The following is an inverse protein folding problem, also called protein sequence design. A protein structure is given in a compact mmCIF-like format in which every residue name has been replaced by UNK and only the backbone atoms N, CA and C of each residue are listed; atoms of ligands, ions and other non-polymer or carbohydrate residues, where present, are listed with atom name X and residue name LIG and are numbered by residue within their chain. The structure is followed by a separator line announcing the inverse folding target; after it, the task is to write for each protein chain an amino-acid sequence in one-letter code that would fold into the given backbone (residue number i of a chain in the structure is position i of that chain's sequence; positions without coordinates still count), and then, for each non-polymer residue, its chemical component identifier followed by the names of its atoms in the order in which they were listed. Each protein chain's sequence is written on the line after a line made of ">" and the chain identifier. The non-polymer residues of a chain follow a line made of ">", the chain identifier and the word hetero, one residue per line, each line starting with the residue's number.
data_IF_452660020628
#
_entry.id   IF_452660020628
#
_cell.length_a   1.000
_cell.length_b   1.000
_cell.length_c   1.000
_cell.angle_alpha   90.00
_cell.angle_beta   90.00
_cell.angle_gamma   90.00
#
_symmetry.space_group_name_H-M   'P 1'
#
loop_
_entity.id
_entity.type
_entity.pdbx_description
1 polymer ?
#
# COMPACT_ATOMS: atom_id res chain seq x y z
N UNK A 1 14.37 -14.34 -24.52
CA UNK A 1 13.06 -13.92 -24.14
C UNK A 1 12.59 -12.94 -24.81
N UNK A 2 11.41 -12.11 -25.36
CA UNK A 2 10.93 -11.48 -26.31
C UNK A 2 10.24 -10.37 -25.55
N UNK A 3 10.75 -9.34 -26.52
CA UNK A 3 10.48 -7.53 -26.22
C UNK A 3 9.10 -7.96 -25.26
N UNK A 4 8.09 -8.00 -25.95
CA UNK A 4 6.49 -7.97 -25.52
C UNK A 4 6.37 -8.93 -24.06
N UNK A 5 6.81 -10.38 -24.32
CA UNK A 5 6.62 -10.63 -23.64
C UNK A 5 7.52 -10.50 -22.50
N UNK A 6 8.37 -9.95 -22.16
CA UNK A 6 9.15 -9.36 -20.99
C UNK A 6 8.17 -8.24 -20.64
N UNK A 7 7.36 -7.02 -21.24
CA UNK A 7 6.92 -6.05 -21.38
C UNK A 7 5.64 -6.69 -20.63
N UNK A 8 4.73 -7.92 -20.97
CA UNK A 8 3.62 -8.81 -20.56
C UNK A 8 4.07 -8.94 -19.00
N UNK A 9 5.45 -9.26 -18.72
CA UNK A 9 5.28 -9.91 -17.21
C UNK A 9 5.93 -8.44 -16.20
N UNK A 10 6.17 -7.17 -16.79
CA UNK A 10 6.41 -5.80 -16.10
C UNK A 10 5.25 -5.59 -16.05
N UNK A 11 4.18 -4.94 -16.64
CA UNK A 11 3.38 -4.67 -16.62
C UNK A 11 2.12 -4.35 -15.35
N UNK A 12 2.07 -5.99 -15.06
CA UNK A 12 1.50 -6.28 -13.74
C UNK A 12 1.84 -5.55 -12.40
N UNK A 13 3.30 -5.38 -12.43
CA UNK A 13 3.76 -4.60 -11.57
C UNK A 13 3.69 -3.32 -11.18
N UNK A 14 3.32 -2.73 -12.55
CA UNK A 14 2.89 -1.18 -12.17
C UNK A 14 1.31 -1.16 -12.26
N UNK A 15 0.68 -1.83 -12.62
CA UNK A 15 -1.00 -1.98 -12.12
C UNK A 15 -1.08 -2.30 -10.79
N UNK A 16 -0.30 -3.47 -9.97
CA UNK A 16 -0.39 -3.51 -8.45
C UNK A 16 0.17 -1.97 -7.72
N UNK A 17 1.00 -2.10 -8.10
CA UNK A 17 1.59 -0.01 -7.41
C UNK A 17 0.46 0.67 -7.47
N UNK A 18 -0.21 1.16 -8.60
CA UNK A 18 -1.37 1.83 -8.73
C UNK A 18 -2.52 1.54 -7.73
N UNK A 19 -2.82 0.20 -7.92
CA UNK A 19 -4.12 -0.04 -7.27
C UNK A 19 -3.45 0.02 -5.51
N UNK A 20 -2.66 -0.16 -5.32
CA UNK A 20 -2.27 0.14 -4.17
C UNK A 20 -2.14 1.71 -3.44
N UNK A 21 -2.18 2.67 -4.21
CA UNK A 21 -1.86 3.95 -4.63
C UNK A 21 -3.17 4.96 -3.96
N UNK A 22 -4.29 4.26 -4.68
CA UNK A 22 -5.44 4.25 -5.09
C UNK A 22 -6.25 3.85 -4.18
N UNK A 23 -6.07 2.35 -3.97
CA UNK A 23 -6.39 1.88 -2.40
C UNK A 23 -6.37 2.93 -1.08
N UNK A 24 -5.23 3.00 -1.13
CA UNK A 24 -4.67 4.00 0.11
C UNK A 24 -5.68 5.72 0.32
N UNK A 25 -5.61 5.87 -1.27
CA UNK A 25 -6.38 7.17 -0.93
C UNK A 25 -7.52 6.64 -0.71
N UNK A 26 -8.63 6.12 -1.51
CA UNK A 26 -9.85 5.71 -0.80
C UNK A 26 -9.68 5.07 0.72
N UNK A 27 -9.08 4.70 1.12
CA UNK A 27 -9.02 4.55 2.69
C UNK A 27 -8.94 5.87 3.40
N UNK A 28 -7.77 6.64 2.90
CA UNK A 28 -7.95 8.35 3.29
C UNK A 28 -9.37 9.24 2.94
N UNK A 29 -9.90 9.23 2.12
CA UNK A 29 -11.31 9.64 1.89
C UNK A 29 -12.18 9.05 2.76
N UNK A 30 -12.12 7.70 2.66
CA UNK A 30 -13.16 6.99 3.56
C UNK A 30 -12.59 7.82 5.72
N UNK A 31 -11.72 7.47 5.95
CA UNK A 31 -11.59 7.98 7.32
C UNK A 31 -12.01 9.78 7.49
N UNK A 32 -11.58 10.39 6.13
CA UNK A 32 -11.69 11.79 6.04
C UNK A 32 -13.41 11.64 6.53
N UNK A 33 -14.20 10.84 5.62
CA UNK A 33 -16.12 10.85 5.75
C UNK A 33 -16.20 10.99 7.06
N UNK A 34 -15.71 9.39 7.57
CA UNK A 34 -16.04 9.10 9.07
C UNK A 34 -15.94 10.30 9.73
N UNK A 35 -15.42 10.99 10.18
CA UNK A 35 -14.92 11.95 11.18
C UNK A 35 -15.41 13.37 10.68
N UNK A 36 -15.57 13.57 9.34
CA UNK A 36 -16.29 14.81 9.21
C UNK A 36 -18.25 15.08 8.99
N UNK A 37 -18.41 13.40 8.56
CA UNK A 37 -20.05 13.36 8.69
C UNK A 37 -19.99 12.16 9.90
N UNK A 38 -19.74 12.09 10.89
CA UNK A 38 -20.37 10.81 11.43
C UNK A 38 -21.51 10.38 11.90
N UNK A 39 -23.05 11.10 11.53
CA UNK A 39 -24.23 10.59 11.48
C UNK A 39 -24.49 10.10 9.96
N UNK A 40 -24.53 11.16 8.97
CA UNK A 40 -24.56 10.63 7.63
C UNK A 40 -23.70 9.55 7.11
N UNK A 41 -22.11 9.14 7.50
CA UNK A 41 -21.45 8.25 6.99
C UNK A 41 -21.89 7.49 6.69
N UNK A 42 -23.20 6.45 7.75
CA UNK A 42 -23.46 4.77 7.46
C UNK A 42 -24.62 5.32 6.15
N UNK A 43 -25.25 6.66 5.80
CA UNK A 43 -25.91 6.36 5.00
C UNK A 43 -25.33 6.94 3.30
N UNK A 44 -23.91 7.60 3.83
CA UNK A 44 -22.88 8.13 2.48
C UNK A 44 -21.99 6.84 1.91
N UNK A 45 -21.54 6.29 2.88
CA UNK A 45 -20.61 4.64 2.50
C UNK A 45 -21.31 4.11 2.91
N UNK A 46 -22.43 3.26 1.34
CA UNK A 46 -22.97 2.30 1.48
C UNK A 46 -21.60 0.69 0.73
N UNK A 47 -22.22 -0.01 0.79
CA UNK A 47 -21.65 -0.82 0.28
C UNK A 47 -20.99 -1.24 -0.45
N UNK A 48 -22.22 -1.21 -1.57
CA UNK A 48 -22.59 -1.03 -3.43
C UNK A 48 -21.78 0.32 -3.51
N UNK A 49 -21.87 1.11 -2.87
CA UNK A 49 -20.38 2.40 -3.49
C UNK A 49 -19.29 1.91 -2.92
N UNK A 50 -18.97 1.55 -2.04
CA UNK A 50 -17.48 0.99 -1.46
C UNK A 50 -17.39 0.08 -2.93
N UNK A 51 -17.68 -0.93 -3.28
CA UNK A 51 -17.66 -2.06 -4.24
C UNK A 51 -17.47 -1.29 -5.74
N UNK A 52 -18.40 -0.19 -6.00
CA UNK A 52 -18.00 0.62 -7.09
C UNK A 52 -16.95 1.07 -6.90
N UNK A 53 -16.42 1.75 -6.04
CA UNK A 53 -14.97 2.61 -5.98
C UNK A 53 -14.05 1.78 -6.19
N UNK A 54 -13.70 0.80 -5.28
CA UNK A 54 -13.00 -0.36 -5.44
C UNK A 54 -12.44 -1.22 -7.06
N UNK A 55 -13.74 -1.30 -7.83
CA UNK A 55 -13.96 -1.26 -9.26
C UNK A 55 -13.06 -0.50 -9.74
N UNK A 56 -13.62 0.82 -9.48
CA UNK A 56 -12.82 2.22 -10.37
C UNK A 56 -11.47 2.05 -9.80
N UNK A 57 -11.29 1.95 -8.61
CA UNK A 57 -9.71 1.88 -8.63
C UNK A 57 -9.01 0.80 -9.14
N UNK A 58 -9.25 -0.59 -9.73
CA UNK A 58 -8.61 -1.25 -10.52
C UNK A 58 -8.65 -1.42 -11.90
N UNK A 59 -9.70 -0.81 -12.60
CA UNK A 59 -10.15 0.10 -13.81
C UNK A 59 -8.85 0.87 -14.22
N UNK A 60 -8.59 2.15 -13.24
CA UNK A 60 -7.71 2.94 -13.23
C UNK A 60 -6.32 2.52 -13.75
N UNK A 61 -5.65 1.64 -12.30
CA UNK A 61 -5.02 1.13 -12.59
C UNK A 61 -4.28 0.19 -13.75
N UNK A 62 -5.25 -0.30 -13.97
CA UNK A 62 -5.16 -1.70 -14.92
C UNK A 62 -4.92 -0.51 -16.61
N UNK A 63 -5.60 0.64 -16.82
CA UNK A 63 -5.53 1.33 -17.59
C UNK A 63 -4.03 2.30 -17.49
N UNK A 64 -3.64 2.61 -16.71
CA UNK A 64 -2.42 3.01 -16.36
C UNK A 64 -0.99 2.36 -16.51
N UNK A 65 -1.30 1.31 -15.91
CA UNK A 65 -0.25 0.08 -16.20
C UNK A 65 -0.14 -0.44 -17.11
N UNK A 66 -0.91 -1.12 -17.77
CA UNK A 66 -1.14 -1.09 -19.45
C UNK A 66 -0.52 -0.17 -20.46
N UNK A 67 -0.21 1.13 -20.00
CA UNK A 67 -0.35 2.06 -21.03
C UNK A 67 0.95 1.90 -21.49
N UNK A 68 2.15 1.30 -21.25
CA UNK A 68 3.21 0.68 -22.15
C UNK A 68 3.44 -0.46 -23.81
N UNK A 69 2.02 -0.97 -23.00
CA UNK A 69 1.64 -2.03 -24.01
C UNK A 69 0.84 -1.83 -25.20
N UNK A 70 0.43 -0.27 -25.09
CA UNK A 70 -0.07 0.51 -25.87
C UNK A 70 0.74 1.57 -26.70
N UNK A 71 2.16 1.22 -26.51
CA UNK A 71 3.14 1.64 -27.36
C UNK A 71 4.00 2.62 -26.66
N UNK A 72 3.80 3.03 -25.56
CA UNK A 72 4.92 4.11 -24.68
C UNK A 72 5.97 3.39 -24.04
N UNK A 73 6.47 2.39 -25.01
CA UNK A 73 7.70 1.55 -24.28
C UNK A 73 8.71 1.87 -25.27
N UNK A 74 9.69 1.17 -25.19
CA UNK A 74 11.04 1.65 -25.64
C UNK A 74 11.60 0.79 -27.08
N UNK A 75 10.43 -0.12 -27.47
CA UNK A 75 10.71 -1.04 -28.65
C UNK A 75 11.35 -0.02 -29.62
N UNK A 76 11.18 1.19 -29.93
CA UNK A 76 11.43 2.17 -31.07
C UNK A 76 13.33 2.16 -30.92
N UNK A 77 13.45 2.80 -29.77
CA UNK A 77 15.03 2.95 -29.45
C UNK A 77 15.61 1.47 -29.13
N UNK A 78 15.12 0.47 -29.12
CA UNK A 78 15.98 -0.50 -28.41
C UNK A 78 15.65 -1.93 -29.13
N UNK A 79 15.38 -1.68 -30.51
CA UNK A 79 14.70 -3.13 -31.25
C UNK A 79 16.16 -4.00 -31.41
N UNK A 80 17.32 -2.76 -31.93
CA UNK A 80 18.32 -4.10 -32.96
C UNK A 80 18.98 -3.89 -31.65
N UNK A 81 18.81 -4.04 -30.67
CA UNK A 81 20.01 -3.99 -29.60
C UNK A 81 19.05 -4.98 -27.80
N UNK A 82 18.05 -5.81 -27.98
CA UNK A 82 17.95 -6.27 -27.28
C UNK A 82 18.33 -7.58 -27.79
N UNK A 83 18.61 -7.93 -26.46
CA UNK A 83 20.02 -9.01 -26.30
C UNK A 83 19.07 -10.35 -25.52
N UNK A 84 17.48 -10.07 -25.66
CA UNK A 84 16.97 -10.84 -25.03
C UNK A 84 16.95 -10.75 -23.59
N UNK A 85 17.26 -9.95 -22.46
CA UNK A 85 17.63 -10.07 -21.02
C UNK A 85 16.25 -9.34 -20.96
N UNK A 86 15.93 -9.62 -19.73
CA UNK A 86 14.50 -8.81 -19.49
C UNK A 86 14.72 -8.03 -18.13
N UNK A 87 14.95 -6.78 -18.37
CA UNK A 87 15.25 -5.58 -17.68
C UNK A 87 14.22 -4.51 -17.35
N UNK A 88 13.84 -3.84 -17.17
CA UNK A 88 12.75 -2.59 -16.64
C UNK A 88 13.04 -1.63 -17.59
N UNK A 89 14.58 -1.23 -17.22
CA UNK A 89 15.33 0.38 -17.84
C UNK A 89 15.03 -0.07 -19.41
N UNK A 90 15.04 -1.34 -20.46
CA UNK A 90 15.31 -1.51 -21.47
C UNK A 90 14.04 -1.81 -22.54
N UNK A 91 12.86 -1.94 -21.45
CA UNK A 91 11.45 -1.96 -21.48
C UNK A 91 10.34 -1.14 -21.61
N UNK A 92 10.70 -0.43 -20.22
CA UNK A 92 10.06 0.96 -19.99
C UNK A 92 10.53 2.04 -20.60
N UNK A 93 10.40 2.91 -20.79
CA UNK A 93 10.74 4.81 -20.93
C UNK A 93 10.66 5.38 -19.92
N UNK A 94 12.31 6.21 -19.60
CA UNK A 94 12.21 6.45 -18.43
C UNK A 94 11.06 7.99 -18.12
N UNK A 95 10.41 8.54 -19.61
CA UNK A 95 9.80 9.57 -19.82
C UNK A 95 8.66 9.46 -19.62
N UNK A 96 7.95 7.94 -19.45
CA UNK A 96 6.71 7.48 -18.90
C UNK A 96 6.49 7.44 -17.41
N UNK A 97 7.55 6.72 -17.23
CA UNK A 97 8.06 6.48 -15.55
C UNK A 97 8.03 8.09 -14.88
N UNK A 98 8.49 8.81 -15.53
CA UNK A 98 8.78 10.50 -14.40
C UNK A 98 7.61 10.93 -14.83
N UNK A 99 7.13 11.48 -16.23
CA UNK A 99 6.29 12.56 -16.35
C UNK A 99 4.73 12.03 -16.35
N UNK A 100 4.26 10.39 -17.01
CA UNK A 100 3.04 10.18 -16.63
C UNK A 100 3.09 9.73 -15.47
N UNK A 101 4.04 8.20 -15.40
CA UNK A 101 3.60 7.34 -14.09
C UNK A 101 3.76 8.62 -12.18
N UNK A 102 5.04 9.05 -12.39
CA UNK A 102 5.34 9.71 -11.30
C UNK A 102 4.72 10.96 -10.90
N UNK A 103 4.68 12.12 -11.49
CA UNK A 103 4.00 13.02 -11.40
C UNK A 103 2.41 12.85 -11.85
N UNK A 104 2.29 12.42 -12.73
CA UNK A 104 0.82 12.07 -13.24
C UNK A 104 -0.25 11.31 -11.89
N UNK A 105 0.49 10.05 -12.17
CA UNK A 105 -0.49 9.31 -10.86
C UNK A 105 0.47 8.96 -9.54
N UNK A 106 1.60 9.33 -9.02
CA UNK A 106 1.80 8.81 -7.72
C UNK A 106 2.06 9.86 -6.63
N UNK A 107 2.56 11.04 -7.55
CA UNK A 107 2.84 12.86 -6.41
C UNK A 107 1.33 13.47 -6.45
N UNK A 108 0.47 13.26 -6.83
CA UNK A 108 -0.54 13.97 -6.43
C UNK A 108 -1.57 13.07 -5.86
N UNK A 109 -1.93 11.82 -5.69
CA UNK A 109 -2.77 10.76 -4.85
C UNK A 109 -1.70 10.93 -3.40
N UNK A 110 -0.27 11.32 -3.58
CA UNK A 110 0.62 11.43 -1.78
C UNK A 110 0.13 12.63 -1.26
N UNK A 111 -0.09 13.77 -2.36
CA UNK A 111 0.15 15.10 -1.92
C UNK A 111 -1.40 15.08 -1.12
N UNK A 112 -2.43 14.24 -1.59
CA UNK A 112 -3.62 14.59 -1.68
C UNK A 112 -4.35 13.77 -0.18
N UNK A 113 -3.22 12.33 -0.27
CA UNK A 113 -3.54 11.89 0.80
C UNK A 113 -3.40 12.61 2.64
N UNK A 114 -2.13 13.27 2.26
CA UNK A 114 -0.77 14.10 3.04
C UNK A 114 -2.17 15.12 3.38
N UNK A 115 -2.53 15.62 2.73
CA UNK A 115 -3.62 17.46 3.03
C UNK A 115 -4.96 16.12 3.50
N UNK A 116 -5.39 15.27 3.09
CA UNK A 116 -6.27 14.37 4.08
C UNK A 116 -6.31 14.54 5.04
N UNK A 117 -4.94 13.14 4.98
CA UNK A 117 -4.83 13.10 6.81
C UNK A 117 -4.46 14.31 7.84
N UNK A 118 -3.69 15.33 7.72
CA UNK A 118 -3.92 16.55 8.24
C UNK A 118 -5.08 16.86 8.00
N UNK A 119 -6.22 17.40 7.86
CA UNK A 119 -7.65 17.84 8.08
C UNK A 119 -8.13 16.70 9.06
N UNK A 120 -8.03 15.16 8.84
CA UNK A 120 -8.31 14.13 9.55
C UNK A 120 -7.96 14.63 11.20
N UNK A 121 -6.70 14.95 11.24
CA UNK A 121 -5.83 14.96 12.42
C UNK A 121 -6.29 16.51 12.87
N UNK A 122 -6.45 17.19 12.46
CA UNK A 122 -6.89 18.96 12.57
C UNK A 122 -8.75 18.73 13.64
N UNK A 123 -9.62 17.86 12.33
CA UNK A 123 -10.66 17.71 13.05
C UNK A 123 -10.89 17.07 14.60
N UNK A 124 -10.04 16.12 14.62
CA UNK A 124 -10.06 14.79 16.02
C UNK A 124 -9.58 16.14 16.86
N UNK A 125 -8.15 16.16 16.55
CA UNK A 125 -7.85 17.39 17.92
C UNK A 125 -8.90 18.60 17.84
N UNK A 126 -9.56 19.30 16.96
CA UNK A 126 -10.91 20.49 17.52
C UNK A 126 -11.57 19.78 18.26
N UNK A 127 -12.33 18.87 18.34
CA UNK A 127 -13.13 17.98 18.55
C UNK A 127 -13.11 17.56 20.09
N UNK A 128 -11.40 17.25 20.57
CA UNK A 128 -11.09 16.88 21.91
C UNK A 128 -10.99 18.15 22.36
N UNK A 129 -10.62 19.41 22.01
CA UNK A 129 -10.41 20.53 22.36
C UNK A 129 -11.68 21.44 22.78
N UNK A 130 -12.57 21.22 22.43
CA UNK A 130 -13.92 21.58 22.50
C UNK A 130 -14.42 21.43 23.89
N UNK A 131 -13.33 20.70 24.68
CA UNK A 131 -14.02 20.40 26.05
C UNK A 131 -13.50 20.45 27.41
N UNK A 132 -13.78 21.47 27.00
CA UNK A 132 -13.45 22.52 28.48
C UNK A 132 -14.88 22.70 29.37
N UNK A 133 -15.84 22.54 28.46
CA UNK A 133 -17.28 22.81 28.69
C UNK A 133 -18.26 21.72 28.89
N UNK A 134 -18.55 20.39 28.94
CA UNK A 134 -19.62 19.49 28.69
C UNK A 134 -19.17 18.24 28.58
N UNK A 135 -19.75 17.70 29.69
CA UNK A 135 -19.25 16.41 30.59
C UNK A 135 -19.56 14.83 29.88
N UNK A 136 -19.39 15.12 28.36
CA UNK A 136 -20.31 13.90 27.48
C UNK A 136 -19.08 12.90 27.68
N UNK A 137 -18.98 12.01 28.15
CA UNK A 137 -17.63 10.90 27.74
C UNK A 137 -17.25 10.23 26.82
N UNK A 138 -18.44 9.76 26.30
CA UNK A 138 -19.11 9.35 24.56
C UNK A 138 -17.90 9.64 23.75
N UNK A 139 -18.54 11.10 22.89
CA UNK A 139 -17.65 11.75 22.01
C UNK A 139 -16.11 11.77 22.31
N UNK A 140 -15.47 11.63 23.01
CA UNK A 140 -14.05 11.77 23.75
C UNK A 140 -13.28 10.20 23.65
N UNK A 141 -14.49 9.29 23.97
CA UNK A 141 -13.68 8.06 23.47
C UNK A 141 -14.02 7.33 22.11
N UNK A 142 -15.21 7.95 21.21
CA UNK A 142 -15.39 8.01 19.59
C UNK A 142 -13.93 8.42 19.22
N UNK A 143 -13.92 9.69 19.39
CA UNK A 143 -12.75 10.39 18.65
C UNK A 143 -11.31 9.93 19.07
N UNK A 144 -10.97 9.56 20.36
CA UNK A 144 -9.90 9.30 20.73
C UNK A 144 -9.67 7.84 19.74
N UNK A 145 -10.56 6.98 19.95
CA UNK A 145 -10.17 5.26 18.91
C UNK A 145 -10.22 5.78 17.57
N UNK A 146 -10.96 7.05 16.85
CA UNK A 146 -10.64 7.19 15.62
C UNK A 146 -9.29 7.86 15.39
N UNK A 147 -8.77 8.26 16.38
CA UNK A 147 -7.10 8.87 16.26
C UNK A 147 -6.06 7.82 16.43
N UNK A 148 -6.35 7.52 17.08
CA UNK A 148 -5.41 5.93 17.60
C UNK A 148 -5.66 4.91 15.77
N UNK A 149 -6.48 4.65 15.52
CA UNK A 149 -6.61 4.26 13.95
C UNK A 149 -6.19 5.08 12.62
N UNK A 150 -6.59 6.65 13.12
CA UNK A 150 -6.15 7.57 12.14
C UNK A 150 -4.17 7.45 12.09
N UNK A 151 -3.63 7.56 12.90
CA UNK A 151 -2.46 7.30 13.22
C UNK A 151 -1.73 6.00 12.62
N UNK A 152 -2.17 4.99 12.76
CA UNK A 152 -1.74 3.42 12.04
C UNK A 152 -1.96 4.03 10.98
N UNK A 153 -2.71 4.66 10.46
CA UNK A 153 -3.28 4.57 9.06
C UNK A 153 -1.82 5.37 8.02
N UNK A 154 -1.87 6.89 8.89
CA UNK A 154 -0.72 7.99 8.80
C UNK A 154 0.59 7.30 8.26
N UNK A 155 1.26 6.16 9.28
CA UNK A 155 2.00 5.32 9.30
C UNK A 155 2.18 3.98 8.34
N UNK A 156 1.00 3.93 7.72
CA UNK A 156 1.42 2.73 6.34
C UNK A 156 1.87 4.01 5.63
N UNK A 157 0.39 4.70 5.02
CA UNK A 157 1.29 6.38 4.01
C UNK A 157 2.44 6.65 4.09
N UNK A 158 3.38 7.04 5.11
CA UNK A 158 4.26 6.87 5.46
C UNK A 158 5.74 6.36 5.37
N UNK A 159 5.48 4.77 5.22
CA UNK A 159 6.05 3.30 4.93
C UNK A 159 5.95 3.63 3.81
N UNK A 160 4.77 3.63 2.79
CA UNK A 160 4.56 3.46 1.53
C UNK A 160 5.35 4.54 1.12
N UNK A 161 5.12 6.04 1.20
CA UNK A 161 6.22 6.48 0.61
C UNK A 161 7.60 6.83 0.53
N UNK A 162 7.86 6.03 2.22
CA UNK A 162 9.62 6.00 2.36
C UNK A 162 10.19 4.53 1.38
N UNK A 163 9.17 3.50 1.01
CA UNK A 163 9.33 2.82 0.05
C UNK A 163 9.68 3.05 -1.18
N UNK A 164 8.91 3.66 -1.76
CA UNK A 164 8.58 3.86 -3.15
C UNK A 164 9.01 5.36 -3.78
N UNK A 165 9.23 6.59 -2.78
CA UNK A 165 10.01 8.05 -3.23
C UNK A 165 11.58 7.40 -3.64
N UNK A 166 12.20 6.69 -2.83
CA UNK A 166 14.03 6.41 -3.26
C UNK A 166 14.25 5.87 -5.14
N UNK A 167 12.78 5.40 -5.74
CA UNK A 167 13.15 4.72 -6.82
C UNK A 167 12.61 5.73 -7.95
N UNK A 168 11.89 6.37 -7.39
CA UNK A 168 10.77 7.67 -8.12
C UNK A 168 11.76 9.07 -8.14
N UNK A 169 12.42 9.12 -6.72
CA UNK A 169 13.77 10.35 -7.17
C UNK A 169 14.83 9.40 -7.98
N UNK A 170 15.01 8.57 -7.90
CA UNK A 170 16.05 7.81 -8.87
C UNK A 170 15.76 8.16 -10.10
N UNK A 171 14.81 7.75 -10.82
CA UNK A 171 14.28 7.81 -11.92
C UNK A 171 14.21 9.05 -12.45
N UNK A 172 13.84 10.10 -11.61
CA UNK A 172 14.03 11.70 -11.83
C UNK A 172 15.38 11.68 -12.24
N UNK A 173 16.60 11.51 -11.23
CA UNK A 173 17.65 11.51 -11.24
C UNK A 173 18.21 11.21 -12.58
N UNK A 174 17.64 10.25 -13.29
CA UNK A 174 18.49 9.47 -14.49
C UNK A 174 17.96 10.16 -15.41
N UNK A 175 17.06 10.50 -15.41
CA UNK A 175 15.96 11.71 -16.71
C UNK A 175 16.57 12.74 -16.70
N UNK A 176 16.77 13.54 -15.84
CA UNK A 176 17.40 14.93 -15.46
C UNK A 176 18.39 15.38 -15.75
N UNK A 177 19.69 14.72 -15.19
CA UNK A 177 20.60 14.97 -14.32
C UNK A 177 21.93 14.14 -14.92
N UNK A 178 21.45 12.78 -15.51
CA UNK A 178 22.61 12.02 -15.65
C UNK A 178 22.05 11.48 -17.42
N UNK A 179 23.10 12.20 -18.08
CA UNK A 179 23.59 11.78 -19.55
C UNK A 179 25.38 11.74 -19.37
N UNK A 180 25.61 11.44 -18.61
CA UNK A 180 27.34 11.34 -18.29
C UNK A 180 27.85 10.31 -17.62
N UNK A 181 28.28 8.87 -18.23
CA UNK A 181 29.02 7.83 -17.92
C UNK A 181 29.19 7.50 -16.63
N UNK A 182 28.77 7.50 -15.52
CA UNK A 182 28.61 6.96 -14.22
C UNK A 182 27.41 6.12 -14.14
N UNK A 183 27.72 4.68 -14.72
CA UNK A 183 27.06 3.66 -14.94
C UNK A 183 26.73 2.79 -13.32
N UNK A 184 27.73 2.41 -12.91
CA UNK A 184 28.06 1.20 -11.33
C UNK A 184 26.88 1.69 -10.51
N UNK A 185 27.44 3.21 -9.58
CA UNK A 185 27.30 3.37 -8.59
C UNK A 185 25.29 3.76 -8.48
N UNK A 186 24.90 4.18 -9.65
CA UNK A 186 23.24 4.13 -10.09
C UNK A 186 22.72 3.22 -10.44
N UNK A 187 23.47 1.79 -10.65
CA UNK A 187 22.53 0.50 -10.39
C UNK A 187 22.51 -0.16 -9.44
N UNK A 188 23.59 0.22 -8.35
CA UNK A 188 23.37 -0.40 -6.54
C UNK A 188 22.27 0.39 -6.07
N UNK A 189 22.55 1.69 -6.12
CA UNK A 189 21.32 2.60 -5.67
C UNK A 189 19.74 1.71 -5.77
N UNK A 190 19.98 1.82 -7.36
CA UNK A 190 18.54 1.72 -8.46
C UNK A 190 17.86 -0.07 -7.67
N UNK A 191 19.17 -0.89 -7.63
CA UNK A 191 19.11 -2.18 -6.79
C UNK A 191 17.86 -2.37 -5.51
N UNK A 192 18.78 -1.34 -4.68
CA UNK A 192 18.22 -0.87 -3.24
C UNK A 192 17.20 -0.08 -3.30
N UNK A 193 16.51 0.80 -4.13
CA UNK A 193 15.34 1.16 -4.72
C UNK A 193 14.49 -0.21 -4.69
N UNK A 194 14.53 -0.80 -5.69
CA UNK A 194 13.85 -2.06 -6.26
C UNK A 194 13.53 -2.69 -4.74
N UNK A 195 14.03 -3.71 -3.70
CA UNK A 195 14.15 -4.37 -3.22
C UNK A 195 12.99 -3.60 -1.67
N UNK A 196 13.68 -2.09 -1.72
CA UNK A 196 12.28 -1.28 -0.93
C UNK A 196 11.26 -1.71 -1.34
N UNK A 197 10.64 -1.52 -2.84
CA UNK A 197 9.30 -1.35 -3.01
C UNK A 197 8.81 -2.48 -3.46
N UNK A 198 9.50 -3.91 -3.34
CA UNK A 198 9.18 -5.67 -2.56
C UNK A 198 8.77 -5.63 -1.21
N UNK A 199 9.21 -4.89 -0.20
CA UNK A 199 9.41 -4.87 1.23
C UNK A 199 7.52 -4.39 1.37
N UNK A 200 7.87 -3.44 0.57
CA UNK A 200 6.05 -2.55 0.69
C UNK A 200 5.23 -3.50 0.74
N UNK A 201 5.02 -4.79 -0.18
CA UNK A 201 3.86 -5.95 0.39
C UNK A 201 4.25 -5.97 1.56
N UNK A 202 5.08 -6.50 1.99
CA UNK A 202 5.42 -7.15 2.97
C UNK A 202 4.97 -6.94 4.31
N UNK A 203 4.44 -4.97 4.35
CA UNK A 203 4.78 -4.62 5.28
C UNK A 203 3.58 -3.82 5.66
N UNK A 204 2.34 -4.47 4.76
CA UNK A 204 1.00 -4.17 4.86
C UNK A 204 0.51 -5.30 6.10
N UNK A 205 0.50 -6.47 5.83
CA UNK A 205 0.40 -7.27 7.29
C UNK A 205 0.90 -7.09 8.24
N UNK A 206 1.80 -6.74 8.56
CA UNK A 206 2.89 -6.33 9.45
C UNK A 206 2.37 -5.57 10.37
N UNK A 207 2.20 -4.22 9.71
CA UNK A 207 1.67 -2.83 10.02
C UNK A 207 0.13 -2.95 11.16
N UNK A 208 -1.01 -4.03 9.96
CA UNK A 208 -1.74 -4.14 10.23
C UNK A 208 -1.48 -5.36 11.82
N UNK A 209 -1.10 -6.31 12.06
CA UNK A 209 -0.69 -7.05 12.97
C UNK A 209 -0.42 -6.26 14.17
N UNK A 210 0.46 -5.54 13.90
CA UNK A 210 1.21 -4.39 15.26
C UNK A 210 0.28 -3.53 15.89
N UNK A 211 -0.64 -3.13 14.88
CA UNK A 211 -1.06 -1.90 15.30
C UNK A 211 -2.72 -1.79 15.54
N UNK A 212 -3.22 -2.31 14.83
CA UNK A 212 -4.40 -2.94 14.60
C UNK A 212 -5.36 -4.20 15.86
N UNK A 213 -5.46 -3.69 16.58
CA UNK A 213 -5.77 -5.05 18.06
C UNK A 213 -6.57 -5.68 17.86
N UNK A 214 -7.72 -5.74 16.89
CA UNK A 214 -8.60 -6.25 16.25
C UNK A 214 -8.00 -7.52 15.40
N UNK A 215 -6.90 -7.05 14.63
CA UNK A 215 -6.53 -8.27 13.53
C UNK A 215 -5.54 -8.77 14.20
N UNK A 216 -4.70 -8.37 15.62
CA UNK A 216 -3.53 -9.18 16.40
C UNK A 216 -4.17 -10.23 16.45
N UNK A 217 -5.64 -9.97 17.51
CA UNK A 217 -6.39 -11.12 18.24
C UNK A 217 -6.75 -12.10 17.46
N UNK A 218 -7.28 -11.99 15.97
CA UNK A 218 -7.57 -12.66 14.63
C UNK A 218 -6.36 -13.64 14.94
N UNK A 219 -5.81 -13.09 14.50
CA UNK A 219 -4.14 -13.51 13.90
C UNK A 219 -4.23 -14.78 14.90
N UNK A 220 -3.81 -14.59 16.10
CA UNK A 220 -3.29 -15.25 17.18
C UNK A 220 -4.59 -16.20 17.28
N UNK A 221 -5.98 -15.88 16.78
CA UNK A 221 -6.81 -17.35 17.45
C UNK A 221 -6.37 -18.05 15.84
N UNK A 222 -6.42 -17.49 14.65
CA UNK A 222 -5.93 -18.28 13.35
C UNK A 222 -5.14 -18.89 13.91
N UNK A 223 -3.53 -18.33 14.02
CA UNK A 223 -2.58 -19.34 14.89
C UNK A 223 -2.66 -20.39 15.23
N UNK A 224 -3.12 -20.62 16.50
CA UNK A 224 -3.65 -20.96 17.64
C UNK A 224 -4.78 -22.82 17.14
N UNK A 225 -5.24 -22.15 16.17
CA UNK A 225 -6.64 -23.55 15.47
C UNK A 225 -5.92 -23.94 14.68
N UNK A 226 -5.04 -23.26 13.89
CA UNK A 226 -4.67 -24.17 12.42
C UNK A 226 -2.89 -24.44 12.38
N UNK A 227 -2.44 -23.68 12.96
CA UNK A 227 -0.60 -23.68 13.12
C UNK A 227 0.25 -24.14 14.39
N UNK A 228 -0.78 -24.15 15.48
CA UNK A 228 -0.38 -24.37 16.86
C UNK A 228 -0.99 -25.87 16.85
N UNK A 229 0.28 -26.74 16.83
CA UNK A 229 -0.29 -28.25 16.88
C UNK A 229 -0.72 -28.48 18.88
N UNK A 230 -1.75 -28.62 18.91
CA UNK A 230 -2.16 -29.29 20.06
C UNK A 230 -1.71 -30.58 20.21
N UNK A 231 -0.53 -31.06 20.81
CA UNK A 231 -0.03 -32.25 21.27
C UNK A 231 -0.95 -32.48 22.58
N UNK A 232 -2.62 -33.54 22.04
CA UNK A 232 -3.52 -34.12 22.65
C UNK A 232 -2.76 -34.82 23.85
N UNK A 233 -3.11 -34.19 24.63
CA UNK A 233 -3.09 -34.84 25.59
C UNK A 233 -3.94 -35.86 26.59
N UNK A 234 -5.12 -36.21 26.04
CA UNK A 234 -5.90 -37.26 26.04
C UNK A 234 -4.68 -38.77 25.90
N UNK A 235 -3.70 -39.08 25.64
CA UNK A 235 -3.27 -39.83 25.76
C UNK A 235 -2.33 -40.47 26.89
N UNK A 236 -2.70 -40.00 28.25
CA UNK A 236 -2.03 -40.12 29.66
C UNK A 236 -2.73 -40.57 30.37
N UNK A 237 -4.46 -40.66 30.22
CA UNK A 237 -5.00 -41.18 31.08
C UNK A 237 -5.76 -42.52 30.68
N UNK A 238 -5.32 -43.38 29.50
CA UNK A 238 -6.10 -44.77 29.65
C UNK A 238 -4.48 -45.96 30.20
N UNK A 239 -3.41 -45.06 30.39
CA UNK A 239 -2.21 -46.08 31.30
C UNK A 239 -2.54 -45.97 32.70
N UNK A 240 -3.45 -45.81 33.62
CA UNK A 240 -2.89 -45.79 35.02
C UNK A 240 -4.40 -46.25 35.81
N UNK A 241 -5.37 -47.19 34.72
CA UNK A 241 -6.66 -47.57 35.85
C UNK A 241 -6.50 -49.38 35.84
N UNK A 242 -5.19 -49.72 35.59
CA UNK A 242 -5.43 -51.98 35.50
C UNK A 242 -4.21 -52.13 36.37
N UNK A 243 -3.75 -51.57 37.22
CA UNK A 243 -2.80 -51.96 38.41
C UNK A 243 -3.19 -51.06 39.54
N UNK A 244 -4.26 -52.28 40.16
CA UNK A 244 -4.33 -52.54 41.96
C UNK A 244 -4.88 -53.68 42.08
N UNK A 245 -4.45 -54.41 42.53
CA UNK A 245 -4.80 -55.75 43.24
C UNK A 245 -4.34 -55.32 44.64
#
# INVERSE_FOLDING_TARGET
>A
MNFYKCLGLICPLLILTESSILALLAIAVDRYLRVKIPIRYKSVVTPKRAGVAIGCCWLISFLVGMTPLFGWNAYAQRNNTFNGTCQFDKVIRMEYMVYFNFFGWVLPPLVLMLIIYIAVFKIIRKQLSKKFGSSSAYPEKYYGKELQIAKSLALVLFLFALCWLPLHICNCINLFVYKLDYEKHLHIITSIAICMTHCNSAMNPIVYAFRIKKFRTTFLQIWNQYFYCKVDRNINNIGNSDIAI
#
